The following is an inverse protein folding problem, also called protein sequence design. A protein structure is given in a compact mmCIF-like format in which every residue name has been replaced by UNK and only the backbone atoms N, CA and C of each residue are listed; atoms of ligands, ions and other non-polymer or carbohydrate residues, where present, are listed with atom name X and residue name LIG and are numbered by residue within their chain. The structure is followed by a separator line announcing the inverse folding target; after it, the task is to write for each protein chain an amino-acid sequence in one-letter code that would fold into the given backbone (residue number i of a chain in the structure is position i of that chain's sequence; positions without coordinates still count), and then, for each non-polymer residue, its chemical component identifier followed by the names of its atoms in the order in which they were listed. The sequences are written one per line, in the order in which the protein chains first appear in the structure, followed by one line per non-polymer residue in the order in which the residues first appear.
data_IF_889260611336
#
_entry.id   IF_889260611336
#
_cell.length_a   1.000
_cell.length_b   1.000
_cell.length_c   1.000
_cell.angle_alpha   90.00
_cell.angle_beta   90.00
_cell.angle_gamma   90.00
#
_symmetry.space_group_name_H-M   'P 1'
#
loop_
_entity.id
_entity.type
_entity.pdbx_description
1 polymer ?
#
# COMPACT_ATOMS: atom_id res chain seq x y z
N UNK A 1 -26.10 58.50 5.20
CA UNK A 1 -25.17 58.02 3.86
C UNK A 1 -24.00 57.16 4.75
N UNK A 2 -24.22 55.85 4.62
CA UNK A 2 -23.07 55.18 5.46
C UNK A 2 -22.55 54.16 4.22
N UNK A 3 -21.03 54.37 3.95
CA UNK A 3 -20.92 53.64 3.05
C UNK A 3 -20.16 52.27 4.03
N UNK A 4 -20.53 51.14 3.59
CA UNK A 4 -19.65 49.75 3.78
C UNK A 4 -18.24 49.54 3.46
N UNK A 5 -17.65 49.06 3.64
CA UNK A 5 -16.46 48.88 2.79
C UNK A 5 -16.23 47.00 2.94
N UNK A 6 -16.49 46.58 1.32
CA UNK A 6 -16.26 45.26 1.53
C UNK A 6 -14.45 45.14 1.45
N UNK A 7 -14.27 44.42 1.94
CA UNK A 7 -12.52 43.74 2.19
C UNK A 7 -12.74 42.24 1.15
N UNK A 8 -11.95 42.70 -0.21
CA UNK A 8 -11.44 41.25 -0.61
C UNK A 8 -10.18 40.55 -0.69
N UNK A 9 -10.91 39.19 0.58
CA UNK A 9 -9.60 38.73 0.82
C UNK A 9 -8.88 38.06 -0.84
N UNK A 10 -7.81 38.58 -1.19
CA UNK A 10 -6.93 37.42 -2.31
C UNK A 10 -6.39 35.96 -2.05
N UNK A 11 -7.50 35.01 -2.57
CA UNK A 11 -6.76 33.90 -2.07
C UNK A 11 -5.43 33.78 -3.10
N UNK A 12 -4.50 34.05 -2.59
CA UNK A 12 -3.23 33.59 -3.30
C UNK A 12 -2.84 31.66 -2.86
N UNK A 13 -3.20 31.05 -4.24
CA UNK A 13 -3.16 29.73 -4.67
C UNK A 13 -1.56 29.85 -5.03
N UNK A 14 -0.70 29.30 -4.03
CA UNK A 14 0.84 28.77 -4.50
C UNK A 14 0.92 27.53 -4.90
N UNK A 15 0.69 27.56 -6.25
CA UNK A 15 1.14 26.59 -6.84
C UNK A 15 2.30 26.16 -6.98
N UNK A 16 2.85 25.25 -6.40
CA UNK A 16 4.39 24.62 -5.96
C UNK A 16 4.37 23.77 -7.14
N UNK A 17 5.03 24.36 -7.54
CA UNK A 17 5.56 24.04 -9.25
C UNK A 17 6.83 22.67 -8.51
N UNK A 18 6.61 21.66 -8.36
CA UNK A 18 7.42 20.63 -8.30
C UNK A 18 8.15 20.42 -9.67
N UNK A 19 9.25 21.01 -9.49
CA UNK A 19 10.52 20.31 -10.51
C UNK A 19 10.45 19.20 -10.62
N UNK A 20 9.97 18.52 -11.73
CA UNK A 20 10.06 16.91 -12.26
C UNK A 20 11.75 16.77 -12.38
N UNK A 21 12.34 16.58 -11.56
CA UNK A 21 13.73 15.76 -11.95
C UNK A 21 13.56 15.19 -13.20
N UNK A 22 14.54 15.06 -13.91
CA UNK A 22 14.54 14.22 -15.03
C UNK A 22 14.77 12.95 -14.87
N UNK A 23 13.97 11.95 -15.44
CA UNK A 23 13.73 10.67 -14.63
C UNK A 23 15.59 9.99 -14.77
N UNK A 24 15.93 9.35 -13.63
CA UNK A 24 17.17 8.91 -12.97
C UNK A 24 16.88 7.77 -14.31
N UNK A 25 17.95 7.53 -14.98
CA UNK A 25 18.20 6.22 -16.17
C UNK A 25 18.08 4.97 -15.67
N UNK A 26 16.88 4.44 -15.85
CA UNK A 26 16.31 3.02 -15.36
C UNK A 26 17.65 2.13 -15.37
N UNK A 27 17.62 1.41 -13.87
CA UNK A 27 18.85 0.71 -14.49
C UNK A 27 19.25 -0.75 -15.24
N UNK A 28 19.92 -0.61 -15.12
CA UNK A 28 20.18 -2.76 -16.02
C UNK A 28 19.85 -3.56 -15.31
N UNK A 29 19.24 -4.48 -15.63
CA UNK A 29 18.94 -5.84 -15.46
C UNK A 29 19.92 -6.37 -14.19
N UNK A 30 21.12 -6.64 -14.55
CA UNK A 30 21.83 -6.75 -13.31
C UNK A 30 22.33 -5.42 -12.11
N UNK A 31 22.15 -4.33 -12.33
CA UNK A 31 21.70 -3.31 -11.59
C UNK A 31 20.34 -3.52 -10.82
N UNK A 32 19.34 -3.75 -10.89
CA UNK A 32 18.08 -4.30 -10.60
C UNK A 32 18.57 -5.35 -9.75
N UNK A 33 18.65 -6.56 -10.17
CA UNK A 33 19.18 -7.53 -9.16
C UNK A 33 20.05 -7.18 -8.36
N UNK A 34 20.84 -6.60 -8.39
CA UNK A 34 22.02 -6.57 -7.68
C UNK A 34 21.25 -5.17 -6.00
N UNK A 35 20.13 -4.87 -6.73
CA UNK A 35 18.90 -3.80 -5.85
C UNK A 35 18.07 -5.02 -4.73
N UNK A 36 17.74 -5.98 -5.83
CA UNK A 36 16.84 -7.03 -5.20
C UNK A 36 17.63 -8.01 -4.29
N UNK A 37 18.83 -8.29 -4.24
CA UNK A 37 19.95 -8.81 -3.99
C UNK A 37 20.24 -7.77 -2.30
N UNK A 38 20.31 -6.72 -2.78
CA UNK A 38 20.32 -5.94 -1.19
C UNK A 38 18.83 -5.94 -0.18
N UNK A 39 17.89 -5.59 -0.75
CA UNK A 39 16.98 -5.90 -0.22
C UNK A 39 16.42 -7.44 0.78
N UNK A 40 17.02 -8.36 0.11
CA UNK A 40 16.73 -9.76 0.31
C UNK A 40 17.61 -9.89 1.60
N UNK A 41 19.63 -8.92 1.64
CA UNK A 41 20.04 -8.98 2.85
C UNK A 41 19.45 -8.45 3.75
N UNK A 42 18.42 -7.87 3.81
CA UNK A 42 18.20 -7.27 5.29
C UNK A 42 16.62 -7.81 5.40
N UNK A 43 16.22 -8.67 4.56
CA UNK A 43 14.92 -9.59 5.14
C UNK A 43 15.48 -11.08 5.71
N UNK A 44 14.46 -11.36 6.54
CA UNK A 44 14.48 -12.91 6.58
C UNK A 44 14.05 -13.20 5.48
N UNK A 45 12.96 -13.83 4.70
CA UNK A 45 12.60 -14.26 3.33
C UNK A 45 12.53 -12.99 2.10
N UNK A 46 13.05 -13.75 1.27
CA UNK A 46 12.60 -12.57 0.10
C UNK A 46 12.24 -13.89 -1.18
N UNK A 47 11.55 -13.17 -2.49
CA UNK A 47 11.61 -14.32 -3.37
C UNK A 47 11.47 -12.61 -4.68
N UNK A 48 12.69 -12.90 -5.86
CA UNK A 48 12.83 -12.35 -6.72
C UNK A 48 12.48 -13.27 -7.88
N UNK A 49 11.67 -12.60 -9.05
CA UNK A 49 10.69 -12.75 -10.09
C UNK A 49 11.59 -11.87 -11.27
N UNK A 50 12.04 -11.83 -12.32
CA UNK A 50 12.41 -11.38 -13.28
C UNK A 50 11.72 -12.08 -15.29
N UNK A 51 11.67 -11.04 -15.92
CA UNK A 51 11.29 -11.08 -17.07
C UNK A 51 12.63 -11.86 -17.40
N UNK A 52 12.40 -12.29 -19.05
CA UNK A 52 13.32 -13.13 -20.33
C UNK A 52 14.68 -12.21 -20.28
N UNK A 53 14.57 -10.74 -20.07
CA UNK A 53 15.50 -9.62 -19.84
C UNK A 53 16.29 -9.68 -18.80
N UNK A 54 15.62 -10.17 -18.02
CA UNK A 54 16.26 -9.94 -16.42
C UNK A 54 16.00 -9.09 -15.73
N UNK A 55 14.95 -8.57 -16.28
CA UNK A 55 14.46 -7.03 -15.22
C UNK A 55 13.83 -7.58 -14.29
N UNK A 56 13.63 -6.92 -13.14
CA UNK A 56 12.73 -7.84 -11.72
C UNK A 56 11.44 -7.14 -12.00
N UNK A 57 10.49 -8.12 -12.23
CA UNK A 57 8.74 -8.07 -12.57
C UNK A 57 8.15 -7.55 -11.07
N UNK A 58 8.65 -8.63 -10.21
CA UNK A 58 8.21 -9.20 -8.69
C UNK A 58 8.81 -9.19 -7.66
N UNK A 59 8.61 -8.66 -6.84
CA UNK A 59 9.50 -8.60 -5.71
C UNK A 59 8.93 -8.64 -3.82
N UNK A 60 9.37 -10.15 -3.68
CA UNK A 60 8.46 -10.45 -2.06
C UNK A 60 10.10 -9.78 -0.70
N UNK A 61 9.67 -9.28 0.00
CA UNK A 61 10.26 -8.88 1.53
C UNK A 61 9.77 -9.33 2.49
N UNK A 62 9.82 -10.38 3.50
CA UNK A 62 9.33 -10.37 4.90
C UNK A 62 10.28 -10.66 5.35
N UNK A 63 10.24 -9.82 6.30
CA UNK A 63 10.70 -10.53 7.51
C UNK A 63 10.28 -11.34 9.21
N UNK A 64 9.09 -12.04 8.92
CA UNK A 64 8.21 -12.71 9.27
C UNK A 64 8.90 -14.51 9.64
N UNK A 65 8.71 -14.67 10.56
CA UNK A 65 8.86 -16.30 10.46
C UNK A 65 10.44 -16.36 11.08
N UNK A 66 11.09 -15.63 11.53
CA UNK A 66 12.78 -15.76 11.87
C UNK A 66 12.80 -17.00 13.02
N UNK A 67 13.35 -18.73 12.69
CA UNK A 67 13.48 -18.97 13.71
C UNK A 67 13.94 -18.23 15.31
N UNK A 68 13.37 -19.02 15.46
CA UNK A 68 14.26 -18.78 17.43
C UNK A 68 15.67 -19.20 17.52
N UNK A 69 15.64 -17.41 18.18
CA UNK A 69 17.25 -17.43 18.46
C UNK A 69 18.14 -16.96 17.33
N UNK A 70 17.65 -16.61 15.92
CA UNK A 70 17.99 -16.33 15.01
C UNK A 70 18.61 -14.84 15.28
N UNK A 71 19.54 -14.06 14.17
CA UNK A 71 19.50 -12.41 14.46
C UNK A 71 18.67 -11.90 13.35
N UNK A 72 17.52 -10.97 14.07
CA UNK A 72 16.64 -10.75 13.26
C UNK A 72 17.19 -9.68 12.29
N UNK A 73 17.26 -9.68 10.81
CA UNK A 73 18.07 -8.56 10.09
C UNK A 73 17.36 -7.37 10.01
N UNK A 74 17.80 -5.86 10.17
CA UNK A 74 17.36 -4.61 10.32
C UNK A 74 16.08 -4.16 9.64
N UNK A 75 15.72 -4.98 8.47
CA UNK A 75 14.78 -5.06 7.21
C UNK A 75 15.26 -3.32 6.59
N UNK A 76 14.26 -3.40 6.04
CA UNK A 76 14.46 -2.20 4.75
C UNK A 76 13.62 -1.39 5.12
N UNK A 77 14.32 -0.03 5.60
CA UNK A 77 14.43 1.15 5.86
C UNK A 77 13.90 2.15 5.01
N UNK A 78 13.64 3.55 5.27
CA UNK A 78 13.32 4.49 4.47
C UNK A 78 14.61 5.04 3.51
N UNK A 79 15.85 4.94 4.40
CA UNK A 79 17.06 5.20 3.72
C UNK A 79 17.48 4.86 2.06
N UNK A 80 16.55 3.46 2.60
CA UNK A 80 17.60 2.35 1.07
C UNK A 80 16.48 2.00 0.05
N UNK A 81 14.84 2.32 0.78
CA UNK A 81 13.95 1.84 -0.32
C UNK A 81 13.77 2.94 -1.19
N UNK A 82 14.34 3.50 -1.56
CA UNK A 82 14.83 4.84 -2.72
C UNK A 82 14.96 4.11 -3.47
N UNK A 83 15.59 3.14 -3.93
CA UNK A 83 15.90 2.14 -4.68
C UNK A 83 15.06 1.25 -5.33
N UNK A 84 13.72 1.43 -4.57
CA UNK A 84 13.07 0.47 -5.57
C UNK A 84 12.39 1.68 -6.61
N UNK A 85 12.55 2.50 -6.80
CA UNK A 85 12.32 3.69 -7.94
C UNK A 85 13.10 2.88 -9.43
N UNK A 86 14.00 2.30 -8.79
CA UNK A 86 15.44 1.72 -10.16
C UNK A 86 14.34 0.29 -10.97
N UNK A 87 13.53 -0.24 -10.33
CA UNK A 87 12.87 -1.11 -10.71
C UNK A 87 11.65 -0.98 -11.45
N UNK A 88 11.48 -0.39 -13.09
CA UNK A 88 10.33 0.10 -13.40
C UNK A 88 9.85 -0.67 -14.11
N UNK A 89 9.52 -1.92 -14.14
CA UNK A 89 9.20 -3.04 -14.56
C UNK A 89 8.67 -3.82 -13.58
N UNK A 90 8.76 -3.06 -11.96
CA UNK A 90 8.18 -4.12 -11.47
C UNK A 90 6.27 -3.73 -11.11
N UNK A 91 5.85 -5.39 -11.42
CA UNK A 91 4.22 -5.15 -11.67
C UNK A 91 3.72 -5.95 -10.16
N UNK A 92 4.74 -7.09 -9.40
CA UNK A 92 3.65 -7.29 -8.17
C UNK A 92 5.09 -6.51 -7.00
N UNK A 93 4.57 -6.61 -6.14
CA UNK A 93 5.20 -6.22 -5.00
C UNK A 93 4.28 -6.95 -3.42
N UNK A 94 5.56 -7.54 -2.97
CA UNK A 94 4.81 -7.93 -1.03
C UNK A 94 5.86 -7.53 -0.20
N UNK A 95 5.72 -7.20 0.65
CA UNK A 95 5.93 -6.05 1.92
C UNK A 95 5.66 -6.66 3.26
N UNK A 96 6.38 -7.36 4.23
CA UNK A 96 6.13 -7.63 4.93
C UNK A 96 6.66 -7.71 6.37
N UNK A 97 6.28 -6.36 7.47
CA UNK A 97 6.64 -6.18 8.91
C UNK A 97 8.07 -5.49 8.18
N UNK A 98 7.91 -4.28 7.54
CA UNK A 98 9.26 -3.40 6.85
C UNK A 98 9.22 -2.28 7.88
N UNK A 99 10.14 -1.65 7.90
CA UNK A 99 10.27 -0.78 8.76
C UNK A 99 9.92 0.85 8.14
N UNK A 100 9.20 0.92 7.27
CA UNK A 100 8.76 1.59 6.45
C UNK A 100 7.80 2.88 6.87
N UNK A 101 8.22 4.18 6.65
CA UNK A 101 7.34 5.51 6.79
C UNK A 101 6.27 5.45 5.82
N UNK A 102 5.11 6.27 5.72
CA UNK A 102 4.21 6.68 4.45
C UNK A 102 4.96 7.33 3.46
N UNK A 103 6.26 7.73 3.75
CA UNK A 103 7.29 8.49 2.46
C UNK A 103 7.65 7.43 1.60
N UNK A 104 7.80 6.28 2.19
CA UNK A 104 8.48 4.99 1.40
C UNK A 104 7.30 4.10 0.83
N UNK A 105 6.08 4.05 1.28
CA UNK A 105 4.87 3.85 0.85
C UNK A 105 4.46 4.30 -0.20
N UNK A 106 4.76 5.84 -0.68
CA UNK A 106 4.08 6.77 -1.67
C UNK A 106 5.43 6.79 -2.89
N UNK A 107 6.30 6.22 -2.80
CA UNK A 107 7.41 6.14 -3.70
C UNK A 107 7.04 4.70 -4.79
N UNK A 108 6.14 3.53 -4.56
CA UNK A 108 5.55 2.50 -4.80
C UNK A 108 4.51 3.28 -5.59
N UNK A 109 3.39 4.66 -5.66
CA UNK A 109 2.80 4.82 -6.65
C UNK A 109 3.54 5.68 -7.96
N UNK A 110 4.84 5.38 -7.82
CA UNK A 110 5.91 6.16 -8.73
C UNK A 110 5.89 4.73 -9.80
N UNK A 111 5.55 3.59 -9.16
CA UNK A 111 5.76 2.72 -10.10
C UNK A 111 4.41 2.01 -11.15
N UNK A 112 4.24 3.05 -12.25
CA UNK A 112 3.19 3.14 -12.84
C UNK A 112 2.97 1.07 -13.65
N UNK A 113 3.93 0.35 -13.28
CA UNK A 113 3.54 -0.93 -13.52
C UNK A 113 2.66 -1.93 -12.72
N UNK A 114 3.13 -1.57 -11.78
CA UNK A 114 1.92 -2.17 -10.22
C UNK A 114 0.69 -2.21 -10.44
N UNK A 115 0.45 -3.70 -10.63
CA UNK A 115 -0.49 -4.07 -10.70
C UNK A 115 -1.20 -5.19 -9.68
N UNK A 116 -0.63 -5.54 -8.30
CA UNK A 116 -0.30 -6.59 -7.56
C UNK A 116 0.52 -6.13 -6.08
N UNK A 117 -0.46 -5.56 -5.26
CA UNK A 117 0.20 -4.83 -4.43
C UNK A 117 -0.31 -5.56 -2.65
N UNK A 118 0.87 -5.77 -2.02
CA UNK A 118 0.38 -6.65 -0.91
C UNK A 118 1.22 -6.07 0.19
N UNK A 119 0.68 -5.48 1.32
CA UNK A 119 1.29 -5.03 2.50
C UNK A 119 0.90 -5.25 3.91
N UNK A 120 1.73 -6.07 4.35
CA UNK A 120 1.22 -7.07 5.91
C UNK A 120 1.92 -6.32 6.24
N UNK A 121 1.19 -5.73 7.71
CA UNK A 121 2.02 -5.37 8.78
C UNK A 121 2.69 -4.08 8.65
N UNK A 122 2.39 -3.19 8.16
CA UNK A 122 2.88 -1.65 7.96
C UNK A 122 3.41 -1.56 9.06
N UNK A 123 2.73 -1.70 10.32
CA UNK A 123 2.93 -1.31 11.66
C UNK A 123 3.17 -2.40 12.51
N UNK A 124 4.32 -1.88 13.78
CA UNK A 124 4.61 -3.30 14.86
C UNK A 124 3.69 -2.62 16.39
N UNK A 125 3.05 -3.31 16.93
CA UNK A 125 3.01 -2.75 18.49
C UNK A 125 4.05 -3.41 19.34
N UNK A 126 4.99 -4.22 19.28
CA UNK A 126 6.46 -4.25 19.63
C UNK A 126 7.36 -3.94 18.49
N UNK A 127 8.36 -3.03 18.83
CA UNK A 127 9.46 -3.20 18.31
C UNK A 127 9.86 -4.42 17.72
N UNK A 128 10.03 -4.56 16.23
CA UNK A 128 11.07 -5.82 16.19
C UNK A 128 12.81 -5.30 16.76
N UNK A 129 13.45 -6.81 17.40
CA UNK A 129 15.11 -6.53 17.45
C UNK A 129 15.23 -6.21 16.28
N UNK A 130 16.82 -5.11 16.50
CA UNK A 130 17.97 -4.25 15.13
C UNK A 130 16.73 -3.94 14.13
N UNK A 131 15.26 -3.25 14.05
CA UNK A 131 15.00 -2.62 13.56
C UNK A 131 14.41 -1.09 13.84
N UNK A 132 14.98 -0.37 12.75
CA UNK A 132 14.33 0.81 12.78
C UNK A 132 12.72 0.89 13.22
N UNK A 133 12.39 2.09 13.87
CA UNK A 133 11.08 2.45 14.27
C UNK A 133 9.83 2.09 12.79
N UNK A 134 8.65 1.78 12.86
CA UNK A 134 7.28 1.93 12.02
C UNK A 134 6.90 2.99 12.41
N UNK A 135 7.18 4.19 11.42
CA UNK A 135 6.02 5.39 11.30
C UNK A 135 5.40 5.36 10.44
N UNK A 136 4.61 4.35 9.58
CA UNK A 136 3.43 4.35 8.51
C UNK A 136 2.76 4.80 9.52
N UNK A 137 1.74 5.73 8.98
CA UNK A 137 0.16 5.71 9.71
C UNK A 137 -0.89 5.64 8.90
N UNK A 138 -1.93 5.80 8.94
CA UNK A 138 -3.13 5.27 8.40
C UNK A 138 -3.29 6.13 7.05
N UNK A 139 -2.10 7.23 6.49
CA UNK A 139 -2.11 7.84 5.32
C UNK A 139 -1.39 6.72 4.49
N UNK A 140 -0.82 5.69 4.92
CA UNK A 140 -0.06 5.01 4.45
C UNK A 140 0.06 4.28 3.23
N UNK A 141 -1.80 3.93 2.53
CA UNK A 141 -2.14 3.67 1.63
C UNK A 141 -2.51 4.58 0.08
N UNK A 142 -2.53 5.82 0.37
CA UNK A 142 -2.66 6.74 0.09
C UNK A 142 -1.65 6.97 -1.37
N UNK A 143 -0.96 6.35 -1.64
CA UNK A 143 0.24 5.90 -2.81
C UNK A 143 -1.02 5.19 -3.93
N UNK A 144 -2.01 4.06 -3.66
CA UNK A 144 -2.91 3.50 -4.50
C UNK A 144 -3.33 4.65 -5.10
N UNK A 145 -3.31 5.81 -5.10
CA UNK A 145 -4.51 6.79 -6.04
C UNK A 145 -3.82 7.36 -7.32
N UNK A 146 -2.50 6.83 -7.26
CA UNK A 146 -1.12 7.27 -8.43
C UNK A 146 -0.93 5.35 -9.32
N UNK A 147 -2.44 4.39 -8.81
CA UNK A 147 -2.16 3.05 -9.29
C UNK A 147 -3.17 2.64 -9.90
N UNK A 148 -3.58 3.36 -11.06
CA UNK A 148 -5.10 3.05 -12.03
C UNK A 148 -5.40 1.84 -12.46
N UNK A 149 -4.19 0.99 -12.79
CA UNK A 149 -4.07 -0.73 -12.93
C UNK A 149 -4.24 -1.72 -11.89
N UNK A 150 -4.84 -1.26 -11.00
CA UNK A 150 -3.71 -2.07 -9.30
C UNK A 150 -5.47 -3.12 -10.03
N UNK A 151 -4.68 -4.58 -9.48
CA UNK A 151 -5.91 -5.30 -9.62
C UNK A 151 -6.06 -6.41 -8.63
N UNK A 152 -4.47 -6.44 -7.65
CA UNK A 152 -5.24 -6.86 -6.41
C UNK A 152 -4.23 -6.36 -5.37
N UNK A 153 -5.08 -5.77 -4.38
CA UNK A 153 -4.87 -5.23 -3.12
C UNK A 153 -4.81 -6.29 -1.82
N UNK A 154 -3.97 -6.30 -1.37
CA UNK A 154 -3.81 -6.84 0.35
C UNK A 154 -2.87 -5.93 1.32
N UNK A 155 -3.93 -5.41 1.86
CA UNK A 155 -3.63 -4.76 3.14
C UNK A 155 -4.21 -5.38 4.71
N UNK A 156 -2.83 -6.12 5.06
CA UNK A 156 -3.14 -6.87 6.45
C UNK A 156 -2.60 -6.34 7.61
N UNK A 157 -2.91 -7.32 8.38
CA UNK A 157 -2.36 -7.03 9.70
C UNK A 157 -1.78 -5.89 10.10
N UNK A 158 -2.91 -5.04 9.95
CA UNK A 158 -2.43 -3.22 10.14
C UNK A 158 -2.77 -3.36 11.82
N UNK A 159 -2.09 -3.35 12.76
CA UNK A 159 -2.51 -2.92 13.81
C UNK A 159 -1.61 -1.96 14.33
N UNK A 160 -2.33 -1.34 15.76
CA UNK A 160 -1.96 -0.45 16.27
C UNK A 160 -2.04 1.21 15.47
N UNK A 161 -2.80 1.19 14.27
CA UNK A 161 -3.65 2.10 13.43
C UNK A 161 -4.86 2.34 14.10
N UNK A 162 -5.16 3.55 14.66
CA UNK A 162 -6.29 3.81 15.22
C UNK A 162 -7.40 4.72 14.07
N UNK A 163 -6.63 5.13 12.79
CA UNK A 163 -7.19 6.08 11.64
C UNK A 163 -8.21 5.13 10.73
N UNK A 164 -8.28 5.77 9.40
CA UNK A 164 -8.90 5.45 8.77
C UNK A 164 -8.32 5.11 7.12
N UNK A 165 -7.43 3.85 6.90
CA UNK A 165 -7.01 3.46 5.73
C UNK A 165 -7.49 3.91 4.28
N UNK A 166 -9.00 3.50 4.30
CA UNK A 166 -9.26 3.72 2.67
C UNK A 166 -9.92 5.28 2.93
N UNK A 167 -10.41 6.25 4.12
CA UNK A 167 -10.40 7.26 3.58
C UNK A 167 -9.77 8.06 2.53
N UNK A 168 -10.37 8.87 1.18
CA UNK A 168 -9.77 9.42 -0.16
C UNK A 168 -8.96 8.71 -0.75
N UNK A 169 -9.32 7.68 -0.76
CA UNK A 169 -8.98 6.68 -2.10
C UNK A 169 -9.54 6.61 -3.05
N UNK A 170 -9.26 6.95 -4.09
CA UNK A 170 -9.83 6.88 -5.51
C UNK A 170 -9.98 5.13 -5.72
N UNK A 171 -11.12 5.38 -6.46
CA UNK A 171 -11.76 3.95 -7.17
C UNK A 171 -10.73 3.37 -8.32
N UNK A 172 -10.86 2.15 -7.86
CA UNK A 172 -9.81 0.87 -8.52
C UNK A 172 -11.07 0.22 -9.73
N UNK A 173 -11.43 0.66 -10.81
CA UNK A 173 -11.83 -0.49 -11.23
C UNK A 173 -11.74 -1.30 -12.13
N UNK A 174 -10.51 -1.68 -11.94
CA UNK A 174 -9.58 -3.39 -12.27
C UNK A 174 -9.25 -4.21 -11.49
N UNK A 175 -9.63 -3.57 -10.09
CA UNK A 175 -9.28 -4.24 -9.04
C UNK A 175 -10.47 -5.58 -9.28
N UNK A 176 -9.57 -6.99 -9.11
CA UNK A 176 -9.96 -8.23 -9.02
C UNK A 176 -9.99 -8.93 -7.63
N UNK A 177 -8.86 -8.39 -6.57
CA UNK A 177 -8.79 -9.15 -5.57
C UNK A 177 -8.53 -8.06 -4.76
N UNK A 178 -9.14 -8.04 -3.57
CA UNK A 178 -9.39 -7.34 -2.31
C UNK A 178 -9.40 -8.04 -1.00
N UNK A 179 -8.30 -7.64 -0.55
CA UNK A 179 -8.05 -8.28 1.14
C UNK A 179 -7.80 -7.14 1.99
N UNK A 180 -8.96 -6.68 3.01
CA UNK A 180 -8.48 -5.54 3.81
C UNK A 180 -8.93 -5.90 5.35
N UNK A 181 -8.14 -5.17 6.18
CA UNK A 181 -8.07 -5.28 7.52
C UNK A 181 -8.47 -4.31 8.43
N UNK A 182 -8.81 -4.56 9.79
CA UNK A 182 -9.00 -3.27 10.94
C UNK A 182 -9.16 -1.69 10.11
N UNK A 183 -8.41 -1.00 10.12
CA UNK A 183 -8.33 0.01 9.89
C UNK A 183 -8.88 0.50 8.72
N UNK A 184 -8.53 -0.76 7.56
CA UNK A 184 -8.85 -0.46 6.24
C UNK A 184 -10.32 -1.15 6.17
N UNK A 185 -10.67 -1.72 7.25
CA UNK A 185 -11.72 -2.69 6.94
C UNK A 185 -13.84 -2.09 7.76
N UNK A 186 -13.04 -0.04 8.05
CA UNK A 186 -13.99 0.31 8.03
C UNK A 186 -15.05 1.11 6.88
N UNK A 187 -16.44 1.28 7.92
CA UNK A 187 -17.52 1.88 6.75
C UNK A 187 -16.90 2.68 5.16
N UNK A 188 -16.13 2.84 5.55
CA UNK A 188 -15.00 4.36 4.27
C UNK A 188 -15.18 3.29 3.10
N UNK A 189 -14.87 1.71 3.64
CA UNK A 189 -13.81 1.33 2.21
C UNK A 189 -15.06 1.10 1.44
N UNK A 190 -16.67 0.85 2.00
CA UNK A 190 -17.68 0.89 1.18
C UNK A 190 -18.12 1.03 -0.30
N UNK A 191 -17.48 2.83 -0.38
CA UNK A 191 -17.68 3.36 -1.69
C UNK A 191 -16.37 2.76 -2.76
N UNK A 192 -15.30 2.50 -2.18
CA UNK A 192 -14.31 1.87 -2.85
C UNK A 192 -13.96 0.55 -3.20
N UNK A 193 -14.69 -0.37 -2.56
CA UNK A 193 -15.15 -1.81 -2.72
C UNK A 193 -16.53 -1.58 -3.87
N UNK A 194 -17.43 -0.71 -3.93
CA UNK A 194 -18.47 -0.49 -4.97
C UNK A 194 -18.27 -0.38 -6.50
N UNK A 195 -17.02 0.36 -6.28
CA UNK A 195 -16.69 1.03 -7.63
C UNK A 195 -15.62 -0.15 -7.72
N UNK A 196 -15.32 -0.53 -7.79
CA UNK A 196 -14.68 -2.31 -8.42
C UNK A 196 -15.10 -3.38 -8.52
N UNK A 197 -15.87 -2.72 -10.09
CA UNK A 197 -16.70 -4.07 -10.66
C UNK A 197 -16.69 -5.24 -11.19
N UNK A 198 -15.37 -5.43 -11.16
CA UNK A 198 -14.33 -6.15 -11.83
C UNK A 198 -13.63 -7.60 -10.80
N UNK A 199 -14.69 -7.36 -9.06
CA UNK A 199 -13.68 -7.50 -8.46
C UNK A 199 -14.36 -9.16 -7.84
N UNK A 200 -13.87 -9.98 -7.72
CA UNK A 200 -14.16 -11.26 -7.83
C UNK A 200 -13.56 -11.82 -6.71
N UNK A 201 -12.82 -11.67 -5.88
CA UNK A 201 -12.63 -11.92 -4.45
C UNK A 201 -12.62 -10.68 -3.62
N UNK A 202 -13.31 -10.94 -2.28
CA UNK A 202 -13.54 -9.76 -1.31
C UNK A 202 -13.16 -10.95 -0.33
N UNK A 203 -12.38 -10.01 0.62
CA UNK A 203 -11.46 -10.80 1.96
C UNK A 203 -11.83 -9.44 2.65
N UNK A 204 -12.78 -9.80 4.12
CA UNK A 204 -12.72 -8.30 4.87
C UNK A 204 -12.87 -8.69 6.05
N UNK A 205 -11.06 -8.67 6.87
CA UNK A 205 -10.78 -8.59 8.45
C UNK A 205 -11.01 -7.85 9.46
N UNK A 206 -11.47 -8.12 10.26
CA UNK A 206 -11.84 -7.11 11.87
C UNK A 206 -12.39 -5.97 11.08
N UNK A 207 -13.93 -6.74 10.47
CA UNK A 207 -14.41 -5.51 9.60
C UNK A 207 -15.31 -4.66 10.83
N UNK A 208 -15.81 -3.82 9.99
CA UNK A 208 -16.75 -3.17 10.65
C UNK A 208 -18.11 -2.52 10.36
N UNK A 209 -18.18 -3.14 9.07
CA UNK A 209 -19.67 -2.67 8.09
C UNK A 209 -20.59 -3.57 8.56
N UNK A 210 -21.83 -2.74 8.27
CA UNK A 210 -23.30 -2.94 9.03
C UNK A 210 -23.96 -3.92 7.69
N UNK A 211 -24.73 -4.74 7.73
CA UNK A 211 -26.03 -5.40 7.75
C UNK A 211 -26.30 -4.40 6.15
N UNK A 212 -26.40 -3.00 6.29
CA UNK A 212 -27.00 -2.20 5.48
C UNK A 212 -25.72 -1.76 3.79
N UNK A 213 -24.54 -1.67 4.78
CA UNK A 213 -23.50 -1.81 3.93
C UNK A 213 -23.08 -3.14 2.80
N UNK A 214 -23.16 -4.37 3.70
CA UNK A 214 -23.16 -5.22 2.80
C UNK A 214 -23.91 -5.64 1.88
N UNK A 215 -25.39 -5.02 2.48
CA UNK A 215 -26.56 -5.03 1.14
C UNK A 215 -26.07 -4.35 -0.24
N UNK A 216 -25.04 -3.02 0.31
CA UNK A 216 -24.92 -2.35 -1.24
C UNK A 216 -23.72 -2.70 -1.68
N UNK A 217 -23.03 -3.47 -0.88
CA UNK A 217 -21.72 -4.57 -1.94
C UNK A 217 -22.05 -5.03 -2.85
N UNK A 218 -23.11 -6.06 -1.84
CA UNK A 218 -23.47 -7.19 -2.67
C UNK A 218 -24.39 -7.09 -3.50
N UNK A 219 -25.07 -6.04 -3.91
CA UNK A 219 -25.83 -5.18 -5.10
C UNK A 219 -25.06 -4.79 -6.12
N UNK A 220 -23.84 -4.25 -5.92
CA UNK A 220 -23.09 -3.52 -6.22
C UNK A 220 -21.86 -4.44 -7.33
N UNK A 221 -21.55 -5.95 -6.90
CA UNK A 221 -20.51 -6.56 -7.15
C UNK A 221 -21.38 -8.25 -7.78
N UNK A 222 -22.45 -8.33 -8.52
CA UNK A 222 -22.85 -9.38 -9.29
C UNK A 222 -22.03 -10.64 -9.57
N UNK A 223 -20.48 -9.99 -9.70
CA UNK A 223 -19.83 -11.45 -10.38
C UNK A 223 -18.47 -11.56 -9.11
N UNK A 224 -19.11 -11.43 -8.01
CA UNK A 224 -18.49 -11.60 -6.57
C UNK A 224 -18.22 -13.50 -6.40
N UNK A 225 -17.46 -13.71 -6.52
CA UNK A 225 -17.13 -15.47 -6.48
C UNK A 225 -16.86 -15.65 -5.21
N UNK A 226 -16.31 -14.85 -4.34
CA UNK A 226 -15.27 -15.67 -2.98
C UNK A 226 -15.81 -14.00 -1.64
N UNK A 227 -16.77 -14.48 -0.89
CA UNK A 227 -16.79 -13.33 -0.43
C UNK A 227 -16.48 -14.27 1.39
N UNK A 228 -15.02 -13.73 2.10
CA UNK A 228 -15.09 -14.23 3.25
C UNK A 228 -15.20 -12.45 4.67
N UNK A 229 -16.02 -12.65 5.27
CA UNK A 229 -16.07 -11.86 6.84
C UNK A 229 -15.70 -12.32 7.98
N UNK A 230 -14.43 -11.96 8.27
CA UNK A 230 -14.31 -12.26 9.28
C UNK A 230 -14.60 -10.85 10.66
N UNK A 231 -15.59 -10.97 11.39
CA UNK A 231 -15.97 -9.65 12.15
C UNK A 231 -14.59 -9.63 13.28
N UNK A 232 -14.54 -7.86 13.60
CA UNK A 232 -14.02 -7.96 14.36
C UNK A 232 -14.61 -7.98 16.04
N UNK A 233 -14.13 -9.25 16.51
CA UNK A 233 -14.65 -9.48 17.87
C UNK A 233 -15.13 -8.14 18.64
N UNK A 234 -16.39 -8.10 18.78
CA UNK A 234 -16.90 -6.69 19.55
C UNK A 234 -16.35 -6.99 20.60
N UNK A 235 -15.33 -5.93 21.00
CA UNK A 235 -15.41 -5.71 22.53
C UNK A 235 -16.70 -5.59 23.71
#
# INVERSE_FOLDING_TARGET
MKFTALVAVSLLVLCGGFAHAEPEVAASASEQRRIADAFASRSVGSKVITDAEGNVTKLALSRHGAPDGTLMPPGVGDAEFGDILRLPKLEAVFIEKMPLSDASYALLGQLGALKDVRIHYPTQSKPLPNSAPFTATDRFAQFLNHLPGLRVLQLKHIFGMKGDGMAGLAPQPELEHLEIDTVCAKASAVPFVVAAKKLRNLQVHRCEWTDADLQKVLAALPELEVLELKPNPMP
#
